data_IF_015159087652
#
_entry.id   IF_015159087652
#
_cell.length_a   1.000
_cell.length_b   1.000
_cell.length_c   1.000
_cell.angle_alpha   90.00
_cell.angle_beta   90.00
_cell.angle_gamma   90.00
#
_symmetry.space_group_name_H-M   'P 1'
#
loop_
_entity.id
_entity.type
_entity.pdbx_description
1 polymer ?
#
# COMPACT_ATOMS: atom_id res chain seq x y z
N UNK A 1 -25.36 3.67 50.06
CA UNK A 1 -24.74 3.17 48.51
C UNK A 1 -25.84 1.90 48.39
N UNK A 2 -26.33 1.81 46.93
CA UNK A 2 -27.45 1.06 46.07
C UNK A 2 -26.65 -0.02 45.78
N UNK A 3 -26.28 -0.99 46.30
CA UNK A 3 -25.96 -2.27 44.83
C UNK A 3 -26.70 -2.55 43.93
N UNK A 4 -27.03 -2.17 42.78
CA UNK A 4 -27.66 -2.86 41.71
C UNK A 4 -27.31 -4.12 41.55
N UNK A 5 -28.44 -4.90 41.61
CA UNK A 5 -28.23 -6.70 41.44
C UNK A 5 -28.04 -7.02 39.77
N UNK A 6 -26.77 -7.30 39.67
CA UNK A 6 -27.46 -7.10 38.01
C UNK A 6 -28.25 -8.75 37.99
N UNK A 7 -29.51 -8.57 37.14
CA UNK A 7 -30.74 -8.92 36.67
C UNK A 7 -30.26 -10.32 36.28
N UNK A 8 -30.12 -11.55 36.98
CA UNK A 8 -29.90 -13.03 36.31
C UNK A 8 -30.17 -12.89 34.61
N UNK A 9 -31.42 -12.70 34.81
CA UNK A 9 -31.82 -12.06 33.26
C UNK A 9 -31.72 -12.06 32.22
N UNK A 10 -31.01 -11.04 32.44
CA UNK A 10 -30.36 -9.87 31.66
C UNK A 10 -28.74 -10.98 31.44
N UNK A 11 -28.05 -11.52 32.23
CA UNK A 11 -26.83 -12.49 32.03
C UNK A 11 -27.39 -13.92 30.94
N UNK A 12 -28.34 -14.29 31.52
CA UNK A 12 -29.01 -15.26 30.78
C UNK A 12 -28.82 -14.78 29.27
N UNK A 13 -30.07 -14.11 29.08
CA UNK A 13 -31.00 -13.15 27.72
C UNK A 13 -29.00 -13.10 26.99
N UNK A 14 -27.84 -12.45 27.48
CA UNK A 14 -26.85 -12.40 26.62
C UNK A 14 -25.67 -13.51 26.67
N UNK A 15 -25.84 -14.96 27.20
CA UNK A 15 -25.35 -16.03 26.95
C UNK A 15 -26.00 -17.02 26.07
N UNK A 16 -27.72 -16.52 25.68
CA UNK A 16 -28.17 -17.23 25.04
C UNK A 16 -28.23 -16.81 23.55
N UNK A 17 -27.84 -15.32 23.58
CA UNK A 17 -27.63 -14.69 22.51
C UNK A 17 -26.28 -14.53 21.60
N UNK A 18 -25.15 -14.80 22.39
CA UNK A 18 -23.85 -14.79 22.03
C UNK A 18 -23.17 -15.92 21.26
N UNK A 19 -24.07 -17.21 21.40
CA UNK A 19 -23.86 -18.19 20.33
C UNK A 19 -24.26 -17.80 18.94
N UNK A 20 -25.51 -16.64 18.42
CA UNK A 20 -26.03 -15.92 17.32
C UNK A 20 -24.64 -15.01 16.08
N UNK A 21 -23.80 -14.88 17.20
CA UNK A 21 -22.92 -13.97 16.65
C UNK A 21 -21.86 -14.38 16.25
N UNK A 22 -21.18 -15.64 16.78
CA UNK A 22 -19.87 -16.47 16.71
C UNK A 22 -20.60 -17.40 15.40
N UNK A 23 -21.02 -17.12 14.03
CA UNK A 23 -21.27 -18.15 13.19
C UNK A 23 -19.49 -18.64 12.92
N UNK A 24 -19.11 -19.76 12.98
CA UNK A 24 -17.69 -20.36 12.50
C UNK A 24 -17.84 -19.63 11.13
N UNK A 25 -17.09 -18.95 10.74
CA UNK A 25 -16.68 -19.34 9.25
C UNK A 25 -16.44 -20.05 8.51
N UNK A 26 -17.38 -20.65 7.84
CA UNK A 26 -17.69 -22.17 6.94
C UNK A 26 -16.21 -21.91 6.22
N UNK A 27 -15.12 -22.62 6.40
CA UNK A 27 -14.16 -23.27 5.38
C UNK A 27 -13.38 -24.43 6.19
N UNK A 28 -12.89 -25.69 5.87
CA UNK A 28 -12.77 -26.58 5.81
C UNK A 28 -13.11 -28.15 5.56
N UNK A 29 -13.36 -28.38 4.06
CA UNK A 29 -13.34 -29.75 3.76
C UNK A 29 -11.85 -30.23 3.66
N UNK A 30 -11.73 -31.42 4.01
CA UNK A 30 -10.74 -31.65 4.74
C UNK A 30 -9.75 -31.37 3.17
N UNK A 31 -10.08 -31.29 1.96
CA UNK A 31 -8.77 -30.97 1.01
C UNK A 31 -8.80 -29.23 0.80
N UNK A 32 -9.57 -28.38 1.35
CA UNK A 32 -8.96 -27.37 1.68
C UNK A 32 -8.05 -27.35 2.93
N UNK A 33 -8.01 -27.88 3.96
CA UNK A 33 -6.89 -27.84 4.79
C UNK A 33 -5.57 -28.74 4.33
N UNK A 34 -5.83 -29.71 3.42
CA UNK A 34 -4.65 -30.29 2.62
C UNK A 34 -4.07 -28.92 1.63
N UNK A 35 -4.83 -29.26 0.78
CA UNK A 35 -4.17 -28.03 -0.14
C UNK A 35 -3.82 -26.28 0.44
N UNK A 36 -4.08 -26.23 1.56
CA UNK A 36 -3.27 -25.23 2.11
C UNK A 36 -2.45 -25.75 3.10
N UNK A 37 -2.37 -26.51 3.55
CA UNK A 37 -0.71 -27.15 4.09
C UNK A 37 0.55 -27.26 2.83
N UNK A 38 -0.49 -27.76 1.72
CA UNK A 38 0.69 -27.97 0.80
C UNK A 38 1.34 -26.72 0.14
N UNK A 39 0.48 -25.53 0.14
CA UNK A 39 0.34 -24.42 -0.64
C UNK A 39 1.58 -23.81 1.09
N UNK A 40 1.22 -23.37 1.90
CA UNK A 40 1.84 -23.51 3.17
C UNK A 40 3.90 -23.57 2.75
N UNK A 41 3.93 -24.92 2.73
CA UNK A 41 5.28 -25.25 2.37
C UNK A 41 5.96 -24.91 1.54
N UNK A 42 5.61 -24.72 0.38
CA UNK A 42 5.93 -24.09 -0.71
C UNK A 42 6.15 -22.61 -0.91
N UNK A 43 4.80 -21.85 -0.53
CA UNK A 43 4.97 -20.57 0.03
C UNK A 43 5.44 -19.85 0.93
N UNK A 44 6.07 -19.90 1.89
CA UNK A 44 6.47 -19.78 3.20
C UNK A 44 7.72 -19.74 2.57
N UNK A 45 8.71 -20.39 1.72
CA UNK A 45 10.24 -20.26 1.28
C UNK A 45 10.06 -19.22 0.38
N UNK A 46 9.28 -19.18 -0.63
CA UNK A 46 9.56 -17.91 -1.48
C UNK A 46 8.53 -16.47 -0.84
N UNK A 47 7.88 -16.37 0.49
CA UNK A 47 7.52 -14.83 1.08
C UNK A 47 9.15 -14.70 1.58
N UNK A 48 9.48 -15.75 2.70
CA UNK A 48 10.88 -15.10 3.53
C UNK A 48 11.98 -15.45 2.77
N UNK A 49 11.86 -15.41 1.42
CA UNK A 49 13.44 -15.49 1.02
C UNK A 49 13.28 -14.29 -0.34
N UNK A 50 11.86 -14.24 -1.34
CA UNK A 50 11.86 -12.98 -1.92
C UNK A 50 11.03 -11.46 -1.68
N UNK A 51 10.37 -12.34 -0.55
CA UNK A 51 9.03 -10.65 -0.51
C UNK A 51 10.20 -10.06 0.61
N UNK A 52 11.01 -10.61 1.63
CA UNK A 52 11.57 -9.86 2.68
C UNK A 52 12.65 -8.77 1.94
N UNK A 53 13.29 -9.35 0.77
CA UNK A 53 14.54 -8.49 0.27
C UNK A 53 13.97 -7.74 -0.95
N UNK A 54 12.95 -8.27 -1.25
CA UNK A 54 12.10 -7.21 -2.53
C UNK A 54 11.41 -6.36 -1.91
N UNK A 55 10.11 -6.70 -1.13
CA UNK A 55 9.36 -5.43 -0.76
C UNK A 55 9.64 -5.06 0.26
N UNK A 56 11.35 -4.83 1.36
CA UNK A 56 11.74 -4.04 2.39
C UNK A 56 12.70 -2.91 1.40
N UNK A 57 13.07 -3.45 -0.21
CA UNK A 57 13.99 -2.73 -0.79
C UNK A 57 12.83 -1.98 -1.82
N UNK A 58 12.12 -2.03 -2.11
CA UNK A 58 10.93 -1.46 -2.68
C UNK A 58 10.28 -0.22 -2.48
N UNK A 59 9.91 -0.31 -1.15
CA UNK A 59 9.37 0.38 -0.06
C UNK A 59 10.36 1.35 1.11
N UNK A 60 11.57 0.86 0.19
CA UNK A 60 12.92 2.06 0.76
C UNK A 60 13.16 2.76 -0.16
N UNK A 61 13.12 2.35 -1.25
CA UNK A 61 13.20 3.45 -3.26
C UNK A 61 12.30 4.03 -3.26
N UNK A 62 11.10 3.36 -2.71
CA UNK A 62 9.80 4.18 -3.00
C UNK A 62 10.25 5.64 -2.00
N UNK A 63 10.58 5.56 -0.58
CA UNK A 63 10.57 6.47 0.31
C UNK A 63 11.59 7.35 -0.46
N UNK A 64 12.44 6.84 -0.93
CA UNK A 64 13.93 8.25 -1.67
C UNK A 64 13.27 8.75 -2.58
N UNK A 65 12.59 8.14 -3.67
CA UNK A 65 12.25 8.51 -4.69
C UNK A 65 10.89 9.61 -4.79
N UNK A 66 10.21 9.37 -3.67
CA UNK A 66 9.27 10.16 -3.20
C UNK A 66 9.59 11.00 -2.63
N UNK A 67 10.84 11.06 -1.60
CA UNK A 67 11.22 12.62 -0.99
C UNK A 67 11.96 13.18 -2.03
N UNK A 68 13.12 12.84 -2.94
CA UNK A 68 13.30 13.46 -4.28
C UNK A 68 12.07 13.82 -4.87
N UNK A 69 11.37 13.74 -5.20
CA UNK A 69 9.95 14.31 -6.21
C UNK A 69 9.34 15.58 -5.10
N UNK A 70 9.16 15.20 -3.48
CA UNK A 70 8.03 16.21 -2.97
C UNK A 70 9.12 17.34 -3.05
N UNK A 71 10.54 17.22 -2.17
CA UNK A 71 11.47 18.25 -1.71
C UNK A 71 11.86 19.16 -3.45
N UNK A 72 11.80 18.52 -4.65
CA UNK A 72 11.86 19.14 -5.78
C UNK A 72 10.37 19.93 -6.71
N UNK A 73 9.59 18.84 -6.94
CA UNK A 73 8.19 19.53 -7.15
C UNK A 73 7.10 20.47 -6.93
N UNK A 74 7.78 20.38 -5.35
CA UNK A 74 6.72 21.09 -4.18
C UNK A 74 6.74 22.75 -4.14
N UNK A 75 7.92 22.74 -5.03
CA UNK A 75 8.66 23.91 -4.29
C UNK A 75 7.94 25.64 -5.40
N UNK A 76 7.13 24.95 -6.28
CA UNK A 76 7.08 26.07 -7.34
C UNK A 76 5.10 25.87 -7.46
N UNK A 77 5.07 24.59 -7.12
CA UNK A 77 3.43 24.15 -7.40
C UNK A 77 2.91 22.95 -6.34
N UNK A 78 1.56 22.82 -6.57
CA UNK A 78 1.18 21.54 -5.80
C UNK A 78 1.34 20.60 -6.51
N UNK A 79 1.60 18.98 -5.79
CA UNK A 79 1.86 18.26 -6.13
C UNK A 79 0.33 17.38 -6.84
N UNK A 80 -0.83 18.18 -7.07
CA UNK A 80 -2.00 17.48 -7.65
C UNK A 80 -1.81 18.27 -9.07
N UNK A 81 -0.82 18.85 -9.88
CA UNK A 81 -1.12 19.00 -10.65
C UNK A 81 -0.56 17.02 -11.56
N UNK A 82 0.21 16.57 -11.04
CA UNK A 82 0.25 15.08 -11.29
C UNK A 82 -0.51 14.45 -11.92
N UNK A 83 -1.63 14.07 -11.16
CA UNK A 83 -2.54 13.41 -10.99
C UNK A 83 -4.04 13.86 -11.84
N UNK A 84 -3.80 15.06 -12.20
CA UNK A 84 -4.95 15.89 -13.09
C UNK A 84 -4.71 15.56 -14.07
N UNK A 85 -4.08 14.92 -14.88
CA UNK A 85 -3.68 14.43 -16.02
C UNK A 85 -2.85 13.26 -16.51
N UNK A 86 -3.60 12.32 -17.18
CA UNK A 86 -3.38 11.08 -17.49
C UNK A 86 -1.99 11.38 -18.78
N UNK A 87 -0.75 10.85 -18.57
CA UNK A 87 0.43 11.00 -19.54
C UNK A 87 0.65 9.62 -19.85
N UNK A 88 1.71 9.39 -21.19
CA UNK A 88 2.62 8.46 -21.39
C UNK A 88 3.90 8.61 -20.60
N UNK A 89 4.47 7.75 -20.68
CA UNK A 89 6.18 7.60 -20.06
C UNK A 89 6.85 8.99 -20.69
N UNK A 90 6.97 8.67 -22.42
CA UNK A 90 7.63 9.83 -22.88
C UNK A 90 7.05 11.45 -22.87
N UNK A 91 5.71 11.53 -22.72
CA UNK A 91 4.87 12.74 -22.28
C UNK A 91 5.48 13.46 -21.42
N UNK A 92 5.72 12.16 -20.04
CA UNK A 92 6.31 12.70 -18.80
C UNK A 92 7.75 13.16 -18.89
N UNK A 93 8.13 12.14 -19.37
CA UNK A 93 9.92 12.94 -20.06
C UNK A 93 10.05 14.27 -20.72
N UNK A 94 9.14 15.13 -21.29
CA UNK A 94 8.45 16.04 -21.98
C UNK A 94 8.73 16.88 -20.86
N UNK A 95 7.55 16.79 -20.19
CA UNK A 95 6.97 17.54 -18.53
C UNK A 95 8.31 17.60 -17.71
N UNK A 96 9.39 16.77 -17.40
CA UNK A 96 10.33 16.93 -16.95
C UNK A 96 11.22 17.83 -17.12
N UNK A 97 11.43 17.61 -18.26
CA UNK A 97 12.51 18.53 -19.33
C UNK A 97 11.94 19.69 -19.15
N UNK A 98 10.82 19.60 -19.35
CA UNK A 98 10.26 21.67 -19.71
C UNK A 98 10.49 22.31 -17.78
N UNK A 99 10.02 21.30 -17.00
CA UNK A 99 10.33 22.21 -15.81
C UNK A 99 11.68 22.41 -15.10
N UNK A 100 12.48 21.15 -15.47
CA UNK A 100 14.31 21.43 -15.26
C UNK A 100 15.01 22.35 -16.37
N UNK A 101 14.39 23.35 -17.17
CA UNK A 101 15.04 24.24 -17.75
C UNK A 101 13.78 25.63 -17.27
N UNK A 102 13.37 25.92 -16.42
CA UNK A 102 12.82 26.17 -15.91
C UNK A 102 13.41 27.64 -14.65
N UNK A 103 13.09 28.73 -14.10
CA UNK A 103 14.02 29.52 -13.88
C UNK A 103 14.03 29.00 -12.24
N UNK A 104 15.27 28.51 -11.59
CA UNK A 104 15.62 28.43 -10.32
C UNK A 104 15.03 26.65 -9.61
N UNK A 105 14.53 26.35 -10.91
CA UNK A 105 14.33 24.69 -10.76
C UNK A 105 15.33 23.92 -9.77
N UNK A 106 16.10 23.92 -10.36
CA UNK A 106 17.27 23.34 -9.68
C UNK A 106 17.68 21.67 -9.77
N UNK A 107 16.81 21.44 -11.32
CA UNK A 107 16.83 19.93 -11.25
C UNK A 107 18.17 19.17 -11.98
N UNK A 108 18.66 18.38 -11.30
CA UNK A 108 19.91 17.28 -12.28
C UNK A 108 19.50 16.50 -13.01
N UNK A 109 20.32 15.90 -13.83
CA UNK A 109 19.90 14.89 -14.45
C UNK A 109 19.79 13.45 -13.76
N UNK A 110 20.35 13.33 -12.25
CA UNK A 110 20.02 11.98 -11.10
C UNK A 110 18.34 12.63 -10.76
N UNK A 111 18.24 13.65 -10.38
CA UNK A 111 16.93 13.72 -10.05
C UNK A 111 15.90 13.83 -11.03
N UNK A 112 16.17 14.07 -11.88
CA UNK A 112 15.28 13.81 -13.36
C UNK A 112 14.62 11.65 -13.26
N UNK A 113 16.22 11.77 -13.27
CA UNK A 113 16.30 10.18 -13.54
C UNK A 113 15.40 9.21 -11.95
N UNK A 114 15.46 9.35 -11.09
CA UNK A 114 14.82 9.31 -9.76
C UNK A 114 13.57 9.54 -9.91
N UNK A 115 12.93 11.02 -10.66
CA UNK A 115 11.68 11.32 -10.24
C UNK A 115 10.82 10.50 -11.32
N UNK A 116 11.09 10.25 -12.64
CA UNK A 116 11.02 9.68 -13.65
C UNK A 116 10.54 8.07 -13.18
N UNK A 117 11.25 7.33 -12.64
CA UNK A 117 11.37 6.13 -11.66
C UNK A 117 10.22 5.86 -11.00
N UNK A 118 9.85 7.35 -10.35
CA UNK A 118 9.07 7.29 -9.19
C UNK A 118 7.81 7.52 -9.67
N UNK A 119 7.35 7.97 -10.86
CA UNK A 119 6.21 8.36 -11.58
C UNK A 119 5.65 7.26 -12.55
N UNK A 120 6.66 6.08 -13.13
CA UNK A 120 6.79 5.07 -13.52
C UNK A 120 6.11 3.76 -12.37
N UNK A 121 6.68 4.09 -11.21
CA UNK A 121 6.03 3.34 -10.23
C UNK A 121 4.55 3.15 -9.70
N UNK A 122 4.24 4.40 -9.66
CA UNK A 122 3.08 5.29 -9.19
C UNK A 122 1.70 5.04 -10.33
N UNK A 123 2.16 4.55 -11.77
CA UNK A 123 1.17 4.16 -12.73
C UNK A 123 1.11 2.96 -12.40
N UNK A 124 2.42 2.23 -12.48
CA UNK A 124 1.96 0.63 -12.13
C UNK A 124 0.92 0.19 -11.02
N UNK A 125 0.91 1.35 -10.19
CA UNK A 125 0.61 0.93 -8.65
C UNK A 125 -1.04 1.40 -8.94
N UNK A 126 -1.14 2.71 -8.88
CA UNK A 126 -2.81 3.48 -9.17
C UNK A 126 -3.39 3.53 -10.30
N UNK A 127 -3.03 2.79 -11.68
CA UNK A 127 -3.90 2.68 -12.78
C UNK A 127 -3.49 0.90 -12.85
N UNK A 128 -4.52 0.14 -12.25
CA UNK A 128 -5.17 -1.04 -12.90
C UNK A 128 -5.67 -0.84 -14.24
#
# INVERSE_FOLDING_TARGET
MKRKGISVLGVLVMLLLFPLLLSPARAETKGEAEFMTLHEKEMTPFIEKCSGCHTLKVELRDKEMKKTFVEKCSQCHTLGRLFSKKRSPEEWDRVLKVMAGKPHANLSEQDLKKIQQWIDYLRTVLTP
#
